data_IF_332349742421
#
_entry.id   IF_332349742421
#
_cell.length_a   1.000
_cell.length_b   1.000
_cell.length_c   1.000
_cell.angle_alpha   90.00
_cell.angle_beta   90.00
_cell.angle_gamma   90.00
#
_symmetry.space_group_name_H-M   'P 1'
#
loop_
_entity.id
_entity.type
_entity.pdbx_description
1 polymer ?
#
# COMPACT_ATOMS: atom_id res chain seq x y z
N UNK A 1 -0.83 21.10 -9.58
CA UNK A 1 0.89 19.96 -9.00
C UNK A 1 0.74 19.56 -7.30
N UNK A 2 0.56 18.28 -6.94
CA UNK A 2 1.06 17.74 -5.98
C UNK A 2 0.02 18.07 -4.74
N UNK A 3 -0.39 17.37 -4.49
CA UNK A 3 -0.94 16.81 -3.46
C UNK A 3 -0.67 15.54 -2.51
N UNK A 4 1.03 15.99 -2.39
CA UNK A 4 1.39 15.01 -1.36
C UNK A 4 1.20 15.38 -0.15
N UNK A 5 1.15 14.81 1.32
CA UNK A 5 1.14 15.21 2.16
C UNK A 5 2.62 15.24 2.65
N UNK A 6 3.10 16.60 3.32
CA UNK A 6 4.75 16.72 3.58
C UNK A 6 5.57 15.69 4.18
N UNK A 7 4.68 15.27 5.09
CA UNK A 7 5.05 13.81 5.80
C UNK A 7 5.44 13.09 5.61
N UNK A 8 4.40 12.07 4.24
CA UNK A 8 5.00 11.17 3.39
C UNK A 8 5.50 11.92 2.81
N UNK A 9 6.25 12.40 1.80
CA UNK A 9 7.19 12.98 1.21
C UNK A 9 8.18 12.93 1.70
N UNK A 10 8.50 13.71 3.13
CA UNK A 10 9.64 13.56 3.94
C UNK A 10 9.61 12.26 4.11
N UNK A 11 8.37 11.00 4.67
CA UNK A 11 9.07 9.76 4.83
C UNK A 11 9.93 9.00 3.46
N UNK A 12 8.74 9.24 2.37
CA UNK A 12 9.40 8.71 1.22
C UNK A 12 10.51 9.32 0.34
N UNK A 13 11.16 10.47 0.56
CA UNK A 13 12.28 11.04 0.42
C UNK A 13 13.67 10.48 1.31
N UNK A 14 13.57 10.19 2.22
CA UNK A 14 14.48 9.23 3.56
C UNK A 14 14.58 8.42 3.04
N UNK A 15 13.54 7.12 2.43
CA UNK A 15 14.26 6.07 1.86
C UNK A 15 14.96 6.14 1.00
N UNK A 16 14.31 6.68 0.39
CA UNK A 16 15.19 6.82 -1.24
C UNK A 16 16.79 7.06 -1.03
N UNK A 17 16.67 8.38 -0.38
CA UNK A 17 18.04 8.64 0.14
C UNK A 17 19.01 7.20 0.65
N UNK A 18 18.45 6.33 1.20
CA UNK A 18 19.05 5.48 1.78
C UNK A 18 19.47 4.00 0.51
N UNK A 19 18.10 3.84 -0.01
CA UNK A 19 18.21 2.90 -0.92
C UNK A 19 19.09 3.39 -2.27
N UNK A 20 19.39 5.10 -2.03
CA UNK A 20 20.76 5.30 -3.43
C UNK A 20 21.94 5.62 -2.94
N UNK A 21 22.39 5.63 -1.49
CA UNK A 21 23.69 5.55 -0.74
C UNK A 21 24.87 4.20 -1.88
N UNK A 22 25.65 5.49 -1.28
CA UNK A 22 27.06 4.35 -1.79
C UNK A 22 27.38 3.51 -1.34
N UNK A 23 27.28 3.56 -0.17
CA UNK A 23 27.79 2.48 0.89
C UNK A 23 26.35 1.39 0.64
N UNK A 24 26.76 0.22 -0.02
CA UNK A 24 25.96 -0.70 0.38
C UNK A 24 24.95 -1.23 1.42
N UNK A 25 26.36 -1.27 2.44
CA UNK A 25 25.60 -1.79 3.96
C UNK A 25 24.42 -0.77 4.56
N UNK A 26 24.62 0.20 4.20
CA UNK A 26 23.47 1.15 4.51
C UNK A 26 21.84 1.39 3.57
N UNK A 27 22.12 0.49 2.78
CA UNK A 27 20.55 0.11 2.24
C UNK A 27 19.98 -0.52 2.46
N UNK A 28 18.44 -0.39 2.71
CA UNK A 28 17.56 -1.01 3.22
C UNK A 28 17.36 -2.40 2.50
N UNK A 29 17.03 -3.13 3.50
CA UNK A 29 16.27 -4.75 2.92
C UNK A 29 15.36 -4.70 2.17
N UNK A 30 14.92 -5.10 1.45
CA UNK A 30 13.35 -4.94 0.31
C UNK A 30 12.17 -4.65 1.20
N UNK A 31 12.58 -5.78 2.36
CA UNK A 31 11.59 -5.94 3.40
C UNK A 31 10.77 -4.67 4.26
N UNK A 32 11.68 -3.67 4.77
CA UNK A 32 12.05 -2.30 5.56
C UNK A 32 11.37 -1.19 4.42
N UNK A 33 11.82 -1.28 3.14
CA UNK A 33 11.30 -0.43 1.94
C UNK A 33 9.91 -0.62 1.75
N UNK A 34 9.03 -2.25 1.63
CA UNK A 34 7.64 -2.28 1.88
C UNK A 34 6.92 -2.17 2.78
N UNK A 35 7.88 -2.44 3.98
CA UNK A 35 6.96 -1.65 5.40
C UNK A 35 7.12 -0.39 5.57
N UNK A 36 7.90 0.49 5.07
CA UNK A 36 8.08 1.79 4.86
C UNK A 36 6.61 2.25 4.10
N UNK A 37 6.60 1.87 2.66
CA UNK A 37 5.79 2.16 1.81
C UNK A 37 4.51 1.60 1.78
N UNK A 38 3.84 0.99 2.36
CA UNK A 38 2.61 -0.35 2.38
C UNK A 38 1.74 1.25 2.68
N UNK A 39 1.91 2.02 4.31
CA UNK A 39 1.25 2.56 4.64
C UNK A 39 1.23 3.84 4.13
N UNK A 40 2.30 4.27 2.99
CA UNK A 40 2.00 5.33 2.30
C UNK A 40 1.24 5.04 0.77
N UNK A 41 1.33 3.84 0.46
CA UNK A 41 0.68 4.07 -0.81
C UNK A 41 -1.30 3.96 -0.87
N UNK A 42 -1.80 3.49 0.75
CA UNK A 42 -3.35 3.33 1.30
C UNK A 42 -3.70 5.12 1.30
N UNK A 43 -2.24 6.08 1.06
CA UNK A 43 -3.44 7.52 1.20
C UNK A 43 -3.60 8.39 -0.55
N UNK A 44 -3.08 7.18 -1.49
CA UNK A 44 -3.34 7.86 -2.65
C UNK A 44 -3.81 7.35 -4.04
N UNK A 45 -3.66 5.45 -3.62
CA UNK A 45 -4.67 4.66 -4.64
C UNK A 45 -6.20 4.28 -4.61
N UNK A 46 -6.67 5.28 -3.89
CA UNK A 46 -8.15 5.42 -4.34
C UNK A 46 -8.17 4.97 -5.65
N UNK A 47 -8.35 3.73 -6.25
CA UNK A 47 -8.86 3.55 -7.70
C UNK A 47 -8.01 4.01 -8.78
N UNK A 48 -7.02 2.57 -8.70
CA UNK A 48 -6.17 2.67 -9.98
C UNK A 48 -6.88 2.07 -11.05
N UNK A 49 -7.67 2.71 -11.89
CA UNK A 49 -8.33 2.34 -13.03
C UNK A 49 -7.51 2.40 -14.11
N UNK A 50 -7.52 0.92 -14.74
CA UNK A 50 -6.59 0.89 -16.16
C UNK A 50 -7.65 0.91 -17.50
N UNK A 51 -6.86 2.54 -18.05
CA UNK A 51 -7.78 2.53 -19.14
C UNK A 51 -6.87 1.83 -20.60
N UNK A 52 -6.88 1.19 -21.65
CA UNK A 52 -6.94 1.09 -22.52
C UNK A 52 -7.21 1.25 -23.67
N UNK A 53 -7.07 1.68 -24.88
CA UNK A 53 -7.71 2.30 -26.39
C UNK A 53 -7.56 1.10 -27.12
N UNK A 54 -8.25 0.12 -27.49
CA UNK A 54 -7.97 -0.59 -29.04
C UNK A 54 -8.93 0.08 -30.17
N UNK A 55 -8.54 0.85 -31.00
CA UNK A 55 -9.43 1.02 -32.09
C UNK A 55 -10.29 2.50 -31.45
N UNK A 56 -11.37 2.14 -31.86
CA UNK A 56 -12.83 2.66 -31.30
C UNK A 56 -13.14 2.79 -29.96
N UNK A 57 -13.10 1.47 -29.37
CA UNK A 57 -13.37 1.29 -28.09
C UNK A 57 -12.55 1.17 -27.24
N UNK A 58 -13.19 2.07 -25.79
CA UNK A 58 -12.35 2.52 -24.50
C UNK A 58 -13.01 0.95 -23.66
N UNK A 59 -11.95 0.05 -23.26
CA UNK A 59 -11.92 -0.58 -22.22
C UNK A 59 -11.16 -0.20 -20.38
N UNK A 60 -12.24 -0.53 -19.55
CA UNK A 60 -12.04 0.06 -18.63
C UNK A 60 -11.74 -1.31 -17.61
N UNK A 61 -10.66 -1.33 -16.82
CA UNK A 61 -10.51 -2.50 -16.26
C UNK A 61 -10.33 -2.11 -14.29
N UNK A 62 -11.26 -2.14 -14.08
CA UNK A 62 -11.43 -1.68 -12.35
C UNK A 62 -10.39 -3.00 -12.09
N UNK A 63 -9.25 -2.90 -11.17
CA UNK A 63 -8.89 -3.89 -10.31
C UNK A 63 -9.13 -3.42 -9.16
N UNK A 64 -9.84 -4.76 -8.17
CA UNK A 64 -10.31 -4.63 -6.89
C UNK A 64 -8.54 -5.47 -6.01
N UNK A 65 -8.05 -4.01 -5.27
CA UNK A 65 -7.00 -3.99 -4.28
C UNK A 65 -7.56 -5.29 -3.28
N UNK A 66 -7.38 -6.12 -3.66
CA UNK A 66 -7.87 -7.22 -2.36
C UNK A 66 -6.64 -6.87 -1.40
N UNK A 67 -7.34 -5.67 -0.41
CA UNK A 67 -6.53 -5.86 1.20
C UNK A 67 -6.36 -6.95 1.84
N UNK A 68 -5.39 -7.54 1.92
CA UNK A 68 -5.18 -8.69 2.38
C UNK A 68 -4.88 -8.28 4.19
N UNK A 69 -6.30 -7.64 4.68
CA UNK A 69 -6.49 -7.41 6.07
C UNK A 69 -6.34 -8.94 6.44
N UNK A 70 -5.55 -9.48 7.43
CA UNK A 70 -5.72 -10.60 8.57
C UNK A 70 -6.70 -10.19 9.30
N UNK A 71 -7.95 -10.37 9.31
CA UNK A 71 -8.92 -9.93 10.46
C UNK A 71 -8.98 -11.59 10.67
N UNK A 72 -8.15 -12.10 11.99
CA UNK A 72 -8.70 -13.29 12.94
C UNK A 72 -9.57 -13.25 13.41
N UNK A 73 -11.29 -13.39 13.09
CA UNK A 73 -12.12 -12.92 13.78
C UNK A 73 -12.03 -14.11 14.86
N UNK A 74 -11.57 -13.66 15.84
CA UNK A 74 -11.96 -13.73 17.72
C UNK A 74 -13.70 -14.32 17.70
N UNK A 75 -14.08 -14.90 16.84
CA UNK A 75 -15.28 -15.92 17.43
C UNK A 75 -15.63 -15.92 18.47
N UNK A 76 -15.76 -14.70 19.38
CA UNK A 76 -16.28 -14.89 20.87
C UNK A 76 -18.15 -15.46 20.99
N UNK A 77 -18.08 -16.98 20.90
CA UNK A 77 -19.15 -17.47 20.90
C UNK A 77 -19.58 -17.58 22.06
N UNK A 78 -20.20 -16.47 22.65
CA UNK A 78 -20.78 -16.73 24.03
C UNK A 78 -21.74 -17.77 24.70
N UNK A 79 -21.22 -18.68 24.66
CA UNK A 79 -22.16 -19.58 25.53
C UNK A 79 -22.53 -19.52 26.84
N UNK A 80 -23.55 -19.01 26.89
CA UNK A 80 -24.43 -19.02 28.35
C UNK A 80 -24.84 -20.44 28.73
N UNK A 81 -24.17 -20.56 30.38
CA UNK A 81 -24.33 -21.94 30.84
C UNK A 81 -25.85 -21.84 31.44
N UNK A 82 -27.35 -23.00 31.20
CA UNK A 82 -28.56 -23.26 32.14
C UNK A 82 -28.00 -24.24 31.75
N UNK A 83 -28.40 -24.72 33.06
CA UNK A 83 -28.78 -25.79 33.45
C UNK A 83 -28.06 -27.07 33.40
#
# INVERSE_FOLDING_TARGET
>A
EGEYSVKGAQKAANLAYHCLSQNPKARPLMRDVVETLEPLQSMDMENTSFTYSVGSGVTTFEVPIQSSGNDVQEDDSKHHPDE
#
